data_IF_060679812617
#
_entry.id   IF_060679812617
#
_cell.length_a   1.000
_cell.length_b   1.000
_cell.length_c   1.000
_cell.angle_alpha   90.00
_cell.angle_beta   90.00
_cell.angle_gamma   90.00
#
_symmetry.space_group_name_H-M   'P 1'
#
loop_
_entity.id
_entity.type
_entity.pdbx_description
1 polymer ?
#
# COMPACT_ATOMS: atom_id res chain seq x y z
N UNK A 1 -1.28 -36.07 58.04
CA UNK A 1 -1.29 -36.14 56.57
C UNK A 1 -2.52 -35.93 55.64
N UNK A 2 -3.27 -35.13 55.62
CA UNK A 2 -4.45 -34.43 55.03
C UNK A 2 -4.20 -33.39 53.78
N UNK A 3 -3.21 -32.51 54.35
CA UNK A 3 -3.49 -31.21 54.02
C UNK A 3 -2.64 -31.23 52.63
N UNK A 4 -2.10 -32.74 51.17
CA UNK A 4 -1.54 -31.91 50.03
C UNK A 4 -2.93 -32.69 49.43
N UNK A 5 -3.96 -32.24 49.54
CA UNK A 5 -5.44 -32.57 48.75
C UNK A 5 -6.19 -31.73 47.94
N UNK A 6 -5.82 -30.58 48.72
CA UNK A 6 -6.87 -29.34 47.91
C UNK A 6 -5.96 -28.49 47.34
N UNK A 7 -4.90 -28.82 46.80
CA UNK A 7 -4.03 -27.79 45.77
C UNK A 7 -4.26 -28.31 44.56
N UNK A 8 -5.17 -29.09 43.80
CA UNK A 8 -5.41 -29.75 42.78
C UNK A 8 -6.74 -29.32 42.10
N UNK A 9 -7.73 -28.20 42.46
CA UNK A 9 -8.35 -28.02 41.63
C UNK A 9 -9.04 -26.78 41.19
N UNK A 10 -7.86 -26.14 40.68
CA UNK A 10 -7.85 -24.84 40.26
C UNK A 10 -6.95 -24.46 39.14
N UNK A 11 -6.81 -25.54 38.70
CA UNK A 11 -6.22 -25.35 36.98
C UNK A 11 -7.02 -25.90 35.88
N UNK A 12 -8.29 -25.97 35.84
CA UNK A 12 -8.95 -25.92 34.82
C UNK A 12 -9.11 -24.51 33.65
N UNK A 13 -8.05 -24.08 33.23
CA UNK A 13 -7.72 -22.91 32.49
C UNK A 13 -9.07 -22.63 31.63
N UNK A 14 -9.59 -21.57 31.76
CA UNK A 14 -10.71 -20.82 30.91
C UNK A 14 -9.72 -21.05 29.48
N UNK A 15 -9.66 -22.21 28.91
CA UNK A 15 -9.77 -22.51 27.45
C UNK A 15 -10.81 -21.66 26.94
N UNK A 16 -11.36 -20.75 27.10
CA UNK A 16 -12.48 -19.95 25.97
C UNK A 16 -12.07 -20.02 24.71
N UNK A 17 -12.35 -21.46 24.06
CA UNK A 17 -12.13 -21.39 22.24
C UNK A 17 -12.41 -19.94 21.87
N UNK A 18 -11.73 -19.33 21.24
CA UNK A 18 -12.05 -18.38 20.43
C UNK A 18 -12.73 -18.73 19.45
N UNK A 19 -14.00 -18.85 18.84
CA UNK A 19 -14.91 -19.22 18.12
C UNK A 19 -15.12 -17.97 16.96
N UNK A 20 -14.54 -17.53 16.08
CA UNK A 20 -14.53 -16.09 16.03
C UNK A 20 -16.57 -16.63 15.62
N UNK A 21 -16.97 -15.06 15.31
CA UNK A 21 -18.55 -15.17 14.84
C UNK A 21 -18.34 -15.72 13.27
N UNK A 22 -19.18 -16.67 12.88
CA UNK A 22 -19.28 -16.97 11.24
C UNK A 22 -19.47 -15.53 10.73
N UNK A 23 -18.21 -15.30 9.58
CA UNK A 23 -18.23 -13.91 8.89
C UNK A 23 -19.47 -14.73 8.01
N UNK A 24 -20.58 -13.60 8.52
CA UNK A 24 -22.19 -13.23 7.70
C UNK A 24 -21.58 -12.86 6.53
N UNK A 25 -21.72 -13.66 5.27
CA UNK A 25 -21.67 -13.67 3.98
C UNK A 25 -22.72 -12.88 3.18
N UNK A 26 -23.09 -11.95 3.97
CA UNK A 26 -23.84 -10.13 3.57
C UNK A 26 -22.80 -9.39 3.11
N UNK A 27 -22.41 -9.28 1.60
CA UNK A 27 -22.00 -7.71 1.30
C UNK A 27 -20.21 -8.34 0.89
N UNK A 28 -19.95 -9.77 0.83
CA UNK A 28 -18.69 -10.09 0.76
C UNK A 28 -18.49 -9.30 -1.38
N UNK A 29 -17.75 -8.68 -1.71
CA UNK A 29 -17.58 -8.28 -3.67
C UNK A 29 -16.77 -9.77 -3.52
N UNK A 30 -16.88 -10.76 -4.46
CA UNK A 30 -16.52 -11.85 -5.18
C UNK A 30 -15.09 -11.64 -5.75
N UNK A 31 -14.24 -11.89 -5.69
CA UNK A 31 -13.05 -11.48 -6.79
C UNK A 31 -13.26 -12.49 -8.28
N UNK A 32 -13.33 -11.56 -9.51
CA UNK A 32 -13.72 -12.49 -10.66
C UNK A 32 -12.60 -13.05 -10.94
N UNK A 33 -11.24 -12.10 -11.30
CA UNK A 33 -10.51 -12.53 -11.85
C UNK A 33 -9.03 -11.84 -10.61
N UNK A 34 -8.03 -12.67 -10.56
CA UNK A 34 -6.55 -12.39 -10.15
C UNK A 34 -5.38 -13.22 -10.63
N UNK A 35 -4.48 -12.38 -10.69
CA UNK A 35 -3.24 -12.69 -11.82
C UNK A 35 -2.13 -12.51 -10.88
N UNK A 36 -1.26 -13.72 -10.31
CA UNK A 36 0.15 -12.60 -9.95
C UNK A 36 1.18 -13.79 -10.59
N UNK A 37 2.67 -13.16 -10.91
CA UNK A 37 3.13 -13.52 -11.94
C UNK A 37 4.40 -13.02 -11.28
N UNK A 38 6.03 -13.92 -10.60
CA UNK A 38 6.91 -13.36 -10.48
C UNK A 38 8.01 -14.21 -11.27
N UNK A 39 8.88 -13.52 -12.41
CA UNK A 39 9.69 -13.96 -13.13
C UNK A 39 11.25 -13.68 -12.56
N UNK A 40 12.02 -15.09 -13.13
CA UNK A 40 13.44 -15.30 -12.07
C UNK A 40 14.31 -13.84 -12.64
N UNK A 41 14.09 -12.87 -13.47
CA UNK A 41 14.78 -12.23 -13.56
C UNK A 41 14.30 -10.64 -12.56
N UNK A 42 13.35 -11.10 -11.80
CA UNK A 42 12.76 -10.01 -10.98
C UNK A 42 11.51 -9.33 -11.21
N UNK A 43 11.27 -9.24 -12.19
CA UNK A 43 10.47 -8.67 -13.19
C UNK A 43 8.95 -9.79 -12.74
N UNK A 44 7.57 -8.78 -11.62
CA UNK A 44 6.60 -9.00 -11.87
C UNK A 44 5.64 -8.38 -12.48
N UNK A 45 4.37 -9.00 -12.48
CA UNK A 45 3.60 -8.62 -12.86
C UNK A 45 2.16 -9.09 -11.74
N UNK A 46 1.40 -8.22 -11.54
CA UNK A 46 -0.24 -8.67 -11.23
C UNK A 46 -1.13 -8.19 -11.48
N UNK A 47 -2.43 -8.57 -10.97
CA UNK A 47 -3.61 -8.04 -10.83
C UNK A 47 -4.96 -8.57 -10.89
N UNK A 48 -5.98 -7.76 -9.81
CA UNK A 48 -7.23 -8.61 -10.16
C UNK A 48 -8.16 -7.66 -10.43
N UNK A 49 -9.46 -8.16 -10.50
CA UNK A 49 -10.61 -7.63 -10.84
C UNK A 49 -12.18 -8.38 -9.96
N UNK A 50 -12.77 -7.06 -8.93
CA UNK A 50 -13.75 -7.76 -8.44
C UNK A 50 -14.90 -7.94 -8.85
N UNK A 51 -16.04 -8.37 -8.17
CA UNK A 51 -17.81 -8.21 -8.77
C UNK A 51 -18.12 -7.00 -8.88
N UNK A 52 -17.68 -6.08 -8.09
CA UNK A 52 -18.63 -4.31 -8.29
C UNK A 52 -17.45 -3.77 -9.59
N UNK A 53 -16.59 -4.34 -10.30
CA UNK A 53 -16.12 -3.32 -11.60
C UNK A 53 -14.32 -2.81 -10.79
N UNK A 54 -14.49 -3.54 -9.67
CA UNK A 54 -13.21 -2.49 -9.01
C UNK A 54 -11.90 -3.24 -9.30
N UNK A 55 -10.60 -2.86 -9.70
CA UNK A 55 -9.60 -3.53 -10.27
C UNK A 55 -8.44 -2.89 -10.30
N UNK A 56 -7.30 -3.52 -10.45
CA UNK A 56 -5.80 -2.83 -10.50
C UNK A 56 -4.66 -4.12 -10.95
N UNK A 57 -4.23 -3.40 -11.77
CA UNK A 57 -2.98 -4.16 -12.57
C UNK A 57 -2.12 -3.30 -12.29
N UNK A 58 -0.59 -4.00 -12.28
CA UNK A 58 0.60 -3.38 -11.96
C UNK A 58 1.64 -4.38 -12.56
N UNK A 59 2.98 -4.06 -13.39
CA UNK A 59 4.01 -4.88 -13.72
C UNK A 59 4.89 -3.85 -13.31
N UNK A 60 6.03 -4.47 -12.64
CA UNK A 60 7.25 -3.96 -12.27
C UNK A 60 8.39 -4.47 -12.85
N UNK A 61 9.42 -3.65 -13.15
CA UNK A 61 10.76 -4.27 -13.51
C UNK A 61 12.09 -3.61 -13.12
N UNK A 62 12.73 -4.60 -12.47
CA UNK A 62 14.24 -4.39 -11.82
C UNK A 62 14.91 -3.58 -12.37
N UNK A 63 15.83 -2.34 -12.49
CA UNK A 63 16.92 -1.49 -13.17
C UNK A 63 17.70 -1.57 -12.51
N UNK A 64 19.25 -1.01 -12.65
CA UNK A 64 20.19 -0.75 -12.16
C UNK A 64 20.14 -0.30 -10.33
N UNK A 65 21.02 -0.77 -9.66
CA UNK A 65 20.93 -0.64 -8.31
C UNK A 65 21.38 0.80 -8.36
N UNK A 66 20.33 1.81 -7.68
CA UNK A 66 20.76 2.88 -7.47
C UNK A 66 21.55 2.79 -5.92
N UNK A 67 21.51 4.25 -5.57
CA UNK A 67 22.34 4.34 -3.95
C UNK A 67 21.58 3.85 -2.81
N UNK A 68 19.68 3.09 -3.07
CA UNK A 68 19.35 2.96 -1.90
C UNK A 68 18.73 1.49 -2.03
N UNK A 69 19.80 0.81 -2.95
CA UNK A 69 19.48 -0.54 -3.51
C UNK A 69 19.15 -0.92 -5.18
N UNK A 70 18.45 -1.97 -5.58
CA UNK A 70 17.90 -2.11 -6.34
C UNK A 70 16.44 -1.42 -6.82
N UNK A 71 16.61 -0.24 -7.96
CA UNK A 71 15.35 0.32 -8.27
C UNK A 71 14.41 -0.49 -9.33
N UNK A 72 13.31 -0.19 -8.82
CA UNK A 72 12.20 -0.91 -9.35
C UNK A 72 11.66 0.00 -10.34
N UNK A 73 10.89 -0.34 -11.48
CA UNK A 73 9.81 0.92 -12.23
C UNK A 73 9.08 0.14 -12.08
N UNK A 74 8.06 0.18 -11.22
CA UNK A 74 6.37 -0.69 -11.63
C UNK A 74 5.67 0.99 -12.38
N UNK A 75 4.71 0.00 -13.31
CA UNK A 75 3.95 0.35 -14.21
C UNK A 75 2.54 -0.01 -13.68
N UNK A 76 1.48 0.87 -13.49
CA UNK A 76 0.43 0.05 -13.21
C UNK A 76 -1.38 0.84 -13.67
N UNK A 77 -2.21 0.56 -13.05
CA UNK A 77 -2.99 1.26 -13.19
C UNK A 77 -4.65 0.92 -12.32
N UNK A 78 -4.97 1.28 -11.39
CA UNK A 78 -6.49 1.01 -11.10
C UNK A 78 -7.88 1.59 -11.17
N UNK A 79 -8.90 0.93 -11.35
CA UNK A 79 -10.03 1.57 -11.71
C UNK A 79 -10.86 0.88 -10.38
N UNK A 80 -12.05 2.16 -10.17
CA UNK A 80 -13.42 1.50 -9.00
C UNK A 80 -14.26 2.15 -9.84
N UNK A 81 -15.43 1.40 -9.02
CA UNK A 81 -17.02 2.21 -9.38
C UNK A 81 -17.42 3.55 -8.23
N UNK A 82 -17.86 4.91 -8.84
CA UNK A 82 -18.79 5.51 -7.82
C UNK A 82 -20.13 6.34 -8.19
N UNK A 83 -20.81 6.55 -7.54
CA UNK A 83 -22.32 7.11 -7.99
C UNK A 83 -22.23 8.06 -9.24
N UNK A 84 -21.06 8.87 -8.63
CA UNK A 84 -20.94 9.73 -9.50
C UNK A 84 -19.73 9.57 -10.76
N UNK A 85 -19.74 7.84 -10.82
CA UNK A 85 -19.16 7.58 -12.57
C UNK A 85 -17.86 6.74 -12.26
N UNK A 86 -17.14 6.25 -12.96
CA UNK A 86 -15.84 5.18 -12.66
C UNK A 86 -15.00 6.18 -12.62
N UNK A 87 -14.01 6.03 -11.70
CA UNK A 87 -12.68 6.66 -11.53
C UNK A 87 -11.41 5.76 -12.35
N UNK A 88 -10.78 5.62 -12.86
CA UNK A 88 -9.50 5.16 -13.26
C UNK A 88 -8.36 6.30 -12.85
N UNK A 89 -6.86 5.88 -12.93
CA UNK A 89 -5.93 6.20 -12.51
C UNK A 89 -4.72 5.53 -12.87
N UNK A 90 -3.78 5.67 -14.30
CA UNK A 90 -2.94 5.50 -14.46
C UNK A 90 -1.08 5.76 -13.86
N UNK A 91 -0.62 4.96 -13.40
CA UNK A 91 0.92 5.59 -13.22
C UNK A 91 1.80 5.06 -13.46
N UNK A 92 3.35 5.50 -12.90
CA UNK A 92 4.32 5.47 -13.14
C UNK A 92 5.30 5.29 -11.68
N UNK A 93 5.85 4.50 -11.31
CA UNK A 93 6.92 4.89 -10.35
C UNK A 93 7.85 4.27 -10.61
N UNK A 94 9.02 5.32 -10.13
CA UNK A 94 10.72 5.01 -10.90
C UNK A 94 11.30 5.85 -10.24
N UNK A 95 12.73 6.22 -10.09
CA UNK A 95 13.42 7.18 -9.63
C UNK A 95 13.14 8.65 -8.82
N UNK A 96 12.32 8.80 -9.55
CA UNK A 96 11.23 10.36 -9.58
C UNK A 96 10.11 10.15 -8.72
N UNK A 97 10.19 9.44 -8.07
CA UNK A 97 8.89 8.75 -7.46
C UNK A 97 7.68 8.80 -8.55
N UNK A 98 6.42 8.65 -7.37
CA UNK A 98 5.04 8.16 -7.70
C UNK A 98 4.45 9.36 -8.40
N UNK A 99 3.77 8.72 -10.29
CA UNK A 99 3.57 10.06 -10.72
C UNK A 99 1.73 9.54 -11.56
N UNK A 100 0.81 9.71 -11.17
CA UNK A 100 -0.48 9.41 -11.41
C UNK A 100 -1.30 10.31 -12.56
N UNK A 101 -2.05 9.53 -13.52
CA UNK A 101 -2.63 10.18 -14.44
C UNK A 101 -4.09 9.91 -14.17
N UNK A 102 -4.89 10.76 -14.59
CA UNK A 102 -5.99 10.22 -15.13
C UNK A 102 -7.23 11.10 -14.96
N UNK A 103 -8.73 11.23 -15.46
CA UNK A 103 -9.36 12.58 -15.03
C UNK A 103 -10.05 12.78 -14.09
N UNK A 104 -9.48 12.16 -12.74
CA UNK A 104 -9.75 12.46 -11.38
C UNK A 104 -8.53 12.98 -10.53
N UNK A 105 -7.97 12.56 -11.67
CA UNK A 105 -6.24 13.17 -10.83
C UNK A 105 -6.42 14.88 -11.19
N UNK A 106 -6.61 15.63 -10.12
CA UNK A 106 -6.66 17.25 -10.42
C UNK A 106 -5.37 17.75 -10.58
N UNK A 107 -5.71 18.53 -12.02
CA UNK A 107 -4.77 19.06 -12.49
C UNK A 107 -3.22 19.96 -11.70
N UNK A 108 -3.61 20.31 -10.73
CA UNK A 108 -2.77 21.14 -10.13
C UNK A 108 -1.18 19.23 -9.02
N UNK A 109 -2.10 18.76 -9.03
CA UNK A 109 -1.24 17.45 -8.58
C UNK A 109 -0.41 16.90 -9.74
N UNK A 110 -0.64 16.79 -11.01
CA UNK A 110 -0.12 16.20 -12.68
C UNK A 110 1.07 17.42 -12.73
N UNK A 111 0.78 19.08 -12.54
CA UNK A 111 1.71 19.68 -13.25
C UNK A 111 2.97 19.57 -11.50
N UNK A 112 2.37 19.71 -10.22
CA UNK A 112 3.42 19.42 -8.99
C UNK A 112 4.27 18.54 -9.52
N UNK A 113 3.59 17.38 -10.08
CA UNK A 113 4.51 16.12 -9.98
C UNK A 113 5.50 16.34 -11.80
N UNK A 114 5.17 16.73 -12.45
CA UNK A 114 5.58 17.33 -13.36
C UNK A 114 7.06 17.84 -13.46
N UNK A 115 6.52 18.98 -12.42
CA UNK A 115 7.75 19.93 -11.50
C UNK A 115 8.70 19.32 -11.24
N UNK A 116 8.28 18.71 -10.09
CA UNK A 116 8.89 17.75 -9.46
C UNK A 116 10.23 16.68 -9.91
N UNK A 117 9.32 16.14 -10.81
CA UNK A 117 10.30 15.16 -11.95
C UNK A 117 11.53 15.79 -13.17
N UNK A 118 10.92 16.85 -13.20
CA UNK A 118 11.69 17.92 -14.38
C UNK A 118 13.33 18.17 -13.18
N UNK A 119 12.43 18.46 -12.05
CA UNK A 119 13.53 19.05 -11.21
C UNK A 119 14.60 18.33 -10.44
N UNK A 120 13.98 16.73 -9.66
CA UNK A 120 14.69 15.52 -9.94
C UNK A 120 15.93 15.16 -11.11
N UNK A 121 15.50 15.56 -12.47
CA UNK A 121 16.12 14.94 -13.91
C UNK A 121 17.27 15.88 -13.62
N UNK A 122 17.15 17.04 -13.59
CA UNK A 122 18.41 18.41 -13.26
C UNK A 122 19.30 18.16 -12.02
N UNK A 123 18.76 17.41 -10.70
CA UNK A 123 19.63 17.68 -9.90
C UNK A 123 19.42 16.03 -9.08
N UNK A 124 20.09 15.32 -9.78
CA UNK A 124 20.05 13.75 -9.39
C UNK A 124 20.38 13.13 -7.85
N UNK A 125 20.98 14.02 -7.39
CA UNK A 125 21.40 13.96 -5.93
C UNK A 125 20.81 14.80 -4.92
N UNK A 126 19.15 15.12 -5.47
CA UNK A 126 17.97 15.74 -4.51
C UNK A 126 16.82 14.58 -4.08
N UNK A 127 17.01 13.09 -4.82
CA UNK A 127 15.58 12.67 -5.16
C UNK A 127 15.93 11.71 -3.67
N UNK A 128 16.50 12.16 -2.24
CA UNK A 128 15.48 11.54 -1.39
C UNK A 128 14.31 12.34 -0.47
N UNK A 129 13.52 11.67 -0.39
CA UNK A 129 12.38 12.54 0.36
C UNK A 129 12.96 13.56 1.77
N UNK A 130 12.97 14.61 1.38
CA UNK A 130 13.43 15.26 2.83
C UNK A 130 11.56 15.47 3.20
N UNK A 131 11.51 14.19 3.73
CA UNK A 131 11.06 14.07 5.10
C UNK A 131 10.90 15.40 5.34
N UNK A 132 10.51 16.43 5.40
CA UNK A 132 10.19 17.67 6.80
C UNK A 132 10.18 17.08 7.73
N UNK A 133 11.04 17.39 9.07
CA UNK A 133 11.46 16.75 10.20
C UNK A 133 10.08 18.13 10.71
N UNK A 134 9.61 17.57 11.13
CA UNK A 134 7.83 18.44 12.02
C UNK A 134 8.87 18.57 12.99
N UNK A 135 9.58 20.14 13.00
CA UNK A 135 10.45 20.68 14.35
C UNK A 135 9.22 20.38 15.25
N UNK A 136 9.28 19.94 16.27
CA UNK A 136 8.35 19.59 17.46
C UNK A 136 8.63 21.79 17.96
N UNK A 137 7.27 21.77 18.05
CA UNK A 137 6.99 23.22 18.23
C UNK A 137 7.16 23.32 19.94
N UNK A 138 8.53 23.70 20.29
CA UNK A 138 8.47 23.50 21.84
C UNK A 138 7.61 24.63 22.01
N UNK A 139 6.42 24.03 23.06
CA UNK A 139 5.43 24.46 23.07
C UNK A 139 5.83 24.84 25.15
N UNK A 140 6.23 24.40 25.66
CA UNK A 140 6.64 24.57 26.70
C UNK A 140 8.05 25.28 27.08
N UNK A 141 7.54 26.91 26.90
CA UNK A 141 8.47 27.72 26.98
C UNK A 141 7.70 28.94 27.07
N UNK A 142 6.60 29.07 27.89
CA UNK A 142 6.31 30.72 28.80
C UNK A 142 6.06 30.41 30.63
N UNK A 143 6.82 30.67 30.97
CA UNK A 143 6.17 31.04 32.37
C UNK A 143 5.36 32.56 32.45
#
# INVERSE_FOLDING_TARGET
MICRLIVLFLATAFAQRYNPPPSQPGNAVPILSQNYQLNPDGSYQFSYETGDGTGRSESGVPRAPGPEGLAVVAEGNFKYNLDDGPVAVNYVANEYGYQPTGDRVHPSIQKAVAYLVAEAQKNPQGAAPQQSAVKPSNFFGRK
#
